data_IF_153172630602
#
_entry.id   IF_153172630602
#
_cell.length_a   1.000
_cell.length_b   1.000
_cell.length_c   1.000
_cell.angle_alpha   90.00
_cell.angle_beta   90.00
_cell.angle_gamma   90.00
#
_symmetry.space_group_name_H-M   'P 1'
#
loop_
_entity.id
_entity.type
_entity.pdbx_description
1 polymer ?
#
# COMPACT_ATOMS: atom_id res chain seq x y z
N UNK A 1 12.30 11.37 -8.39
CA UNK A 1 11.95 10.70 -9.93
C UNK A 1 10.52 10.68 -10.07
N UNK A 2 9.52 11.11 -10.37
CA UNK A 2 8.33 11.03 -10.25
C UNK A 2 7.56 9.63 -10.77
N UNK A 3 6.63 9.15 -10.28
CA UNK A 3 5.98 7.96 -10.74
C UNK A 3 4.68 8.26 -11.21
N UNK A 4 4.10 7.62 -12.39
CA UNK A 4 2.17 7.88 -12.19
C UNK A 4 2.00 6.92 -11.50
N UNK A 5 0.72 7.42 -11.27
CA UNK A 5 -0.47 6.52 -10.73
C UNK A 5 -0.30 5.01 -10.78
N UNK A 6 -0.36 4.63 -12.31
CA UNK A 6 -0.13 2.98 -12.72
C UNK A 6 0.94 2.72 -12.33
N UNK A 7 2.03 3.51 -12.49
CA UNK A 7 3.44 3.20 -11.90
C UNK A 7 3.59 2.32 -10.36
N UNK A 8 2.75 3.45 -9.92
CA UNK A 8 2.89 3.04 -8.28
C UNK A 8 1.92 1.71 -8.12
N UNK A 9 0.87 1.23 -8.82
CA UNK A 9 0.09 0.59 -8.60
C UNK A 9 0.81 -1.11 -8.91
N UNK A 10 1.46 -0.79 -10.02
CA UNK A 10 2.37 -1.85 -10.75
C UNK A 10 3.62 -2.28 -9.78
N UNK A 11 4.00 -1.23 -8.67
CA UNK A 11 4.81 -1.25 -7.83
C UNK A 11 4.28 -2.08 -6.26
N UNK A 12 2.76 -1.43 -6.33
CA UNK A 12 2.37 -1.28 -5.08
C UNK A 12 1.88 -2.97 -5.05
N UNK A 13 1.04 -3.21 -6.02
CA UNK A 13 0.56 -4.88 -6.36
C UNK A 13 1.75 -5.94 -6.20
N UNK A 14 3.48 -5.61 -5.97
CA UNK A 14 3.99 -6.77 -6.16
C UNK A 14 4.30 -6.71 -4.04
N UNK A 15 4.26 -5.43 -3.67
CA UNK A 15 4.61 -5.39 -2.70
C UNK A 15 3.50 -6.19 -1.60
N UNK A 16 2.43 -5.69 -2.20
CA UNK A 16 1.03 -6.55 -1.52
C UNK A 16 1.00 -8.30 -2.05
N UNK A 17 1.71 -8.78 -3.29
CA UNK A 17 1.61 -9.71 -3.44
C UNK A 17 2.43 -10.86 -2.21
N UNK A 18 3.44 -9.99 -2.40
CA UNK A 18 4.69 -10.34 -1.36
C UNK A 18 4.59 -10.14 0.09
N UNK A 19 3.94 -9.77 0.62
CA UNK A 19 3.19 -9.13 1.84
C UNK A 19 2.31 -10.36 2.58
N UNK A 20 1.64 -10.45 1.60
CA UNK A 20 1.12 -11.37 2.03
C UNK A 20 0.53 -13.04 1.31
N UNK A 21 1.68 -12.93 0.66
CA UNK A 21 2.38 -14.21 0.30
C UNK A 21 0.89 -14.78 -0.94
N UNK A 22 0.87 -14.10 -1.52
CA UNK A 22 -0.22 -14.59 -2.83
C UNK A 22 -0.23 -13.58 -3.84
N UNK A 23 0.00 -14.35 -5.06
CA UNK A 23 0.33 -13.64 -6.61
C UNK A 23 -0.95 -13.30 -7.26
N UNK A 24 -2.15 -13.48 -6.51
CA UNK A 24 -3.44 -13.16 -6.92
C UNK A 24 -3.77 -11.91 -6.74
N UNK A 25 -3.30 -10.75 -6.03
CA UNK A 25 -3.70 -9.57 -5.19
C UNK A 25 -3.46 -8.85 -6.47
N UNK A 26 -4.52 -8.10 -6.71
CA UNK A 26 -4.10 -6.95 -7.38
C UNK A 26 -5.08 -5.83 -6.87
N UNK A 27 -4.67 -4.65 -6.00
CA UNK A 27 -5.27 -3.50 -5.76
C UNK A 27 -5.35 -2.35 -6.54
N UNK A 28 -6.93 -1.63 -6.22
CA UNK A 28 -6.91 -0.46 -6.71
C UNK A 28 -7.63 0.59 -5.70
N UNK A 29 -8.34 1.71 -5.97
CA UNK A 29 -8.59 3.00 -5.54
C UNK A 29 -9.10 2.21 -4.27
N UNK A 30 -10.52 1.23 -4.81
CA UNK A 30 -11.23 1.28 -3.45
C UNK A 30 -11.20 0.15 -2.69
N UNK A 31 -10.13 -0.89 -3.44
CA UNK A 31 -9.82 -1.76 -2.34
C UNK A 31 -9.39 -1.37 -0.75
N UNK A 32 -9.83 -2.53 -0.06
CA UNK A 32 -9.66 -1.96 1.85
C UNK A 32 -9.57 -3.74 1.95
N UNK A 33 -8.75 -3.66 3.78
CA UNK A 33 -8.90 -4.38 4.15
C UNK A 33 -9.89 -5.18 4.68
N UNK A 34 -11.28 -5.19 4.07
CA UNK A 34 -11.94 -6.17 3.94
C UNK A 34 -11.78 -7.53 2.68
N UNK A 35 -11.35 -6.66 2.03
CA UNK A 35 -11.03 -7.26 0.61
C UNK A 35 -9.79 -8.49 0.38
N UNK A 36 -8.94 -7.90 1.44
CA UNK A 36 -7.70 -9.14 1.68
C UNK A 36 -7.76 -9.92 2.62
N UNK A 37 -8.23 -10.97 2.97
CA UNK A 37 -8.65 -11.85 3.95
C UNK A 37 -7.59 -11.80 5.17
N UNK A 38 -6.26 -11.75 4.61
CA UNK A 38 -5.28 -11.71 6.06
C UNK A 38 -4.67 -10.42 6.41
N UNK A 39 -5.45 -9.16 5.72
CA UNK A 39 -5.03 -8.18 6.07
C UNK A 39 -5.57 -7.92 7.61
N UNK A 40 -4.65 -8.13 8.48
CA UNK A 40 -5.04 -7.58 10.18
C UNK A 40 -4.52 -6.07 10.16
N UNK A 41 -4.63 -5.93 11.44
CA UNK A 41 -3.25 -5.02 12.67
C UNK A 41 -2.47 -5.00 12.06
N UNK A 42 -1.81 -6.24 12.36
CA UNK A 42 -0.36 -6.79 12.26
C UNK A 42 0.18 -6.70 10.94
N UNK A 43 -0.57 -7.74 9.79
CA UNK A 43 -0.15 -7.10 8.73
C UNK A 43 -0.12 -5.90 8.15
N UNK A 44 -1.02 -5.06 8.82
CA UNK A 44 -1.21 -3.54 8.03
C UNK A 44 0.47 -3.19 8.45
N UNK A 45 0.95 -3.25 9.56
CA UNK A 45 2.12 -2.23 9.61
C UNK A 45 3.00 -2.83 9.46
N UNK A 46 3.17 -4.05 9.12
CA UNK A 46 3.94 -4.81 7.90
C UNK A 46 4.38 -4.65 6.83
N UNK A 47 2.68 -4.13 5.93
CA UNK A 47 3.12 -3.63 4.81
C UNK A 47 3.24 -2.49 4.67
N UNK A 48 3.05 -1.69 5.29
CA UNK A 48 3.55 -0.12 5.37
C UNK A 48 4.92 -0.15 5.55
N UNK A 49 5.26 -0.44 6.47
CA UNK A 49 6.92 -1.14 6.39
C UNK A 49 7.47 -1.12 4.91
N UNK A 50 6.97 -2.09 4.46
CA UNK A 50 7.34 -2.63 2.83
C UNK A 50 7.01 -1.73 1.97
N UNK A 51 6.23 -1.10 2.31
CA UNK A 51 5.10 0.07 1.17
C UNK A 51 6.79 1.25 1.04
N UNK A 52 7.05 2.00 2.55
CA UNK A 52 7.91 2.55 2.51
C UNK A 52 9.17 2.29 2.56
N UNK A 53 9.70 1.08 2.59
CA UNK A 53 10.99 0.51 1.80
C UNK A 53 10.86 0.79 0.43
N UNK A 54 10.03 0.39 -0.22
CA UNK A 54 9.86 0.03 -1.86
C UNK A 54 10.18 1.58 -2.69
N UNK A 55 9.26 2.05 -2.07
CA UNK A 55 9.30 3.85 -2.77
C UNK A 55 10.03 4.52 -1.91
N UNK A 56 10.82 4.46 -0.89
CA UNK A 56 11.85 5.16 0.18
C UNK A 56 10.88 6.29 0.36
N UNK A 57 9.99 6.31 0.75
CA UNK A 57 9.58 7.59 1.70
C UNK A 57 8.94 7.06 3.05
N UNK A 58 7.69 7.87 4.01
CA UNK A 58 7.44 7.74 5.25
C UNK A 58 5.91 7.98 5.21
N UNK A 59 5.32 7.46 6.07
CA UNK A 59 4.30 7.49 6.06
C UNK A 59 4.00 8.34 7.85
N UNK A 60 3.33 9.20 8.30
CA UNK A 60 3.15 9.22 9.55
C UNK A 60 2.17 8.42 10.37
N UNK A 61 2.24 8.73 11.70
CA UNK A 61 0.77 8.21 12.11
C UNK A 61 -0.09 8.29 12.06
N UNK A 62 -0.96 9.32 12.01
CA UNK A 62 -2.31 9.48 11.10
C UNK A 62 -2.64 9.29 10.15
N UNK A 63 -1.89 9.62 8.85
CA UNK A 63 -1.65 8.52 7.46
C UNK A 63 -1.98 6.81 8.02
N UNK A 64 -1.19 6.31 8.42
CA UNK A 64 -1.00 4.95 9.25
C UNK A 64 -2.74 4.51 9.74
N UNK A 65 -3.14 5.21 10.33
CA UNK A 65 -4.64 4.80 11.13
C UNK A 65 -5.65 5.36 10.60
N UNK A 66 -5.99 6.48 9.51
CA UNK A 66 -6.45 6.28 9.19
C UNK A 66 -7.08 6.44 7.26
N UNK A 67 -6.23 5.57 6.99
CA UNK A 67 -6.00 5.00 5.53
C UNK A 67 -7.75 4.26 5.42
N UNK A 68 -8.56 4.66 4.62
CA UNK A 68 -9.62 3.80 4.44
C UNK A 68 -9.44 2.69 3.00
N UNK A 69 -8.70 3.29 2.00
CA UNK A 69 -8.22 2.32 1.38
C UNK A 69 -7.22 2.29 0.22
N UNK A 70 -6.80 1.26 -0.48
CA UNK A 70 -5.91 1.66 -1.06
C UNK A 70 -5.32 2.90 -1.67
N UNK A 71 -6.60 3.65 -2.33
CA UNK A 71 -6.75 5.03 -3.26
C UNK A 71 -5.75 5.91 -2.15
N UNK A 72 -6.17 5.99 -1.50
CA UNK A 72 -5.55 6.82 0.06
C UNK A 72 -4.01 6.91 0.37
N UNK A 73 -3.77 5.19 0.13
CA UNK A 73 -2.19 5.14 0.77
C UNK A 73 -1.76 5.63 -0.83
N UNK A 74 -2.19 5.01 -1.63
CA UNK A 74 -1.54 5.78 -3.23
C UNK A 74 -1.08 7.31 -3.09
N UNK A 75 -2.27 8.07 -3.17
CA UNK A 75 -2.24 9.46 -2.39
C UNK A 75 -1.29 9.87 -1.69
N UNK A 76 -1.01 9.39 -0.80
CA UNK A 76 0.09 9.87 0.05
C UNK A 76 1.31 9.14 -0.06
N UNK A 77 1.91 8.69 -0.96
CA UNK A 77 2.85 8.04 -1.87
C UNK A 77 3.48 8.96 -2.63
N UNK A 78 2.20 9.42 -3.35
CA UNK A 78 2.18 10.15 -4.59
C UNK A 78 2.73 11.97 -4.03
N UNK A 79 2.42 11.72 -3.10
CA UNK A 79 2.73 13.38 -2.07
C UNK A 79 3.82 13.37 -1.83
N UNK A 80 4.93 12.19 -1.90
CA UNK A 80 5.77 12.33 -1.28
C UNK A 80 7.78 11.92 -2.27
N UNK A 81 7.01 11.35 -3.51
CA UNK A 81 7.66 10.79 -4.46
C UNK A 81 7.83 11.91 -5.81
#
# INVERSE_FOLDING_TARGET
>A
MRMTREEVYETLNEVFQDVFDDESIEVNDETTSDDIEDWDSLEHINLIAAVEQEFGMKFNMGQVVTMKNVGEMVDVILSQI
#
